data_IF_651915673844
#
_entry.id   IF_651915673844
#
_cell.length_a   1.000
_cell.length_b   1.000
_cell.length_c   1.000
_cell.angle_alpha   90.00
_cell.angle_beta   90.00
_cell.angle_gamma   90.00
#
_symmetry.space_group_name_H-M   'P 1'
#
loop_
_entity.id
_entity.type
_entity.pdbx_description
1 polymer ?
#
# COMPACT_ATOMS: atom_id res chain seq x y z
N UNK A 1 44.18 27.41 -8.96
CA UNK A 1 42.42 28.33 -8.87
C UNK A 1 41.48 28.18 -9.69
N UNK A 2 42.04 26.76 -10.94
CA UNK A 2 40.72 27.04 -12.09
C UNK A 2 39.96 26.04 -11.87
N UNK A 3 40.55 24.85 -10.73
CA UNK A 3 39.59 23.77 -10.08
C UNK A 3 38.28 23.49 -9.46
N UNK A 4 38.31 24.54 -8.61
CA UNK A 4 36.94 24.66 -7.51
C UNK A 4 35.97 25.01 -8.45
N UNK A 5 35.57 25.59 -9.96
CA UNK A 5 34.49 25.99 -10.72
C UNK A 5 34.12 25.06 -11.08
N UNK A 6 34.50 24.13 -12.08
CA UNK A 6 34.33 22.60 -12.58
C UNK A 6 33.54 21.57 -11.67
N UNK A 7 34.33 21.39 -10.25
CA UNK A 7 33.43 20.86 -9.34
C UNK A 7 32.15 21.18 -8.56
N UNK A 8 31.60 22.15 -8.69
CA UNK A 8 30.91 23.33 -8.21
C UNK A 8 29.51 23.37 -9.45
N UNK A 9 30.23 23.02 -10.19
CA UNK A 9 29.34 23.15 -12.16
C UNK A 9 28.83 21.43 -12.08
N UNK A 10 29.35 20.44 -11.42
CA UNK A 10 29.11 19.34 -11.87
C UNK A 10 28.30 18.70 -10.46
N UNK A 11 28.33 19.47 -9.37
CA UNK A 11 27.94 18.79 -7.86
C UNK A 11 26.04 19.49 -8.30
N UNK A 12 25.48 20.94 -9.21
CA UNK A 12 24.79 21.31 -9.06
C UNK A 12 23.70 20.52 -9.83
N UNK A 13 24.38 20.18 -11.14
CA UNK A 13 24.14 19.26 -12.34
C UNK A 13 23.17 18.20 -11.96
N UNK A 14 24.11 17.30 -11.26
CA UNK A 14 23.87 16.30 -10.36
C UNK A 14 22.58 16.20 -9.44
N UNK A 15 22.63 17.13 -8.98
CA UNK A 15 21.34 17.56 -7.73
C UNK A 15 20.16 17.93 -8.94
N UNK A 16 20.44 18.45 -9.70
CA UNK A 16 19.30 18.68 -10.65
C UNK A 16 18.76 17.98 -11.46
N UNK A 17 19.45 17.08 -11.71
CA UNK A 17 19.58 15.50 -12.41
C UNK A 17 18.56 14.89 -11.76
N UNK A 18 19.08 14.29 -10.13
CA UNK A 18 18.46 13.88 -9.11
C UNK A 18 17.14 14.16 -8.62
N UNK A 19 16.76 15.62 -8.73
CA UNK A 19 15.17 16.05 -8.44
C UNK A 19 14.49 16.46 -9.48
N UNK A 20 14.48 16.33 -11.08
CA UNK A 20 14.01 15.83 -12.00
C UNK A 20 13.27 14.26 -11.82
N UNK A 21 14.46 13.43 -11.50
CA UNK A 21 14.39 11.86 -12.08
C UNK A 21 13.73 11.46 -10.47
N UNK A 22 13.76 11.94 -9.31
CA UNK A 22 12.46 11.69 -8.42
C UNK A 22 11.45 12.20 -8.28
N UNK A 23 11.34 13.68 -9.13
CA UNK A 23 9.70 14.67 -9.64
C UNK A 23 9.27 14.13 -10.34
N UNK A 24 10.00 13.28 -11.64
CA UNK A 24 9.46 12.47 -12.73
C UNK A 24 9.15 10.75 -12.15
N UNK A 25 9.36 10.36 -11.17
CA UNK A 25 9.25 8.98 -10.43
C UNK A 25 7.85 9.33 -9.49
N UNK A 26 7.66 10.39 -8.63
CA UNK A 26 6.89 10.81 -8.23
C UNK A 26 5.59 11.05 -8.78
N UNK A 27 5.32 11.66 -9.87
CA UNK A 27 4.61 12.13 -10.63
C UNK A 27 3.93 10.84 -11.21
N UNK A 28 4.64 9.65 -11.96
CA UNK A 28 4.54 9.02 -12.84
C UNK A 28 3.77 8.00 -12.03
N UNK A 29 4.30 7.15 -10.02
CA UNK A 29 3.08 6.67 -9.39
C UNK A 29 2.21 7.41 -8.89
N UNK A 30 1.85 8.80 -8.80
CA UNK A 30 0.58 9.51 -8.33
C UNK A 30 -0.43 9.52 -9.22
N UNK A 31 0.30 9.94 -10.39
CA UNK A 31 -0.73 9.36 -11.97
C UNK A 31 -1.44 7.92 -11.95
N UNK A 32 -0.64 6.98 -12.04
CA UNK A 32 -0.59 5.56 -12.21
C UNK A 32 -1.91 5.41 -10.79
N UNK A 33 -1.59 5.63 -9.77
CA UNK A 33 -2.73 5.36 -8.75
C UNK A 33 -3.91 6.17 -8.55
N UNK A 34 -3.51 7.40 -9.53
CA UNK A 34 -5.36 8.03 -9.90
C UNK A 34 -5.54 7.58 -10.82
N UNK A 35 -5.04 7.38 -11.89
CA UNK A 35 -5.73 6.13 -12.93
C UNK A 35 -6.46 4.79 -12.44
N UNK A 36 -5.50 4.09 -11.65
CA UNK A 36 -6.52 2.70 -10.92
C UNK A 36 -7.67 3.46 -9.88
N UNK A 37 -7.29 4.65 -9.61
CA UNK A 37 -8.84 5.08 -8.65
C UNK A 37 -9.71 5.66 -9.49
N UNK A 38 -9.82 6.13 -11.03
CA UNK A 38 -10.92 6.47 -11.76
C UNK A 38 -11.62 5.87 -12.29
N UNK A 39 -10.62 4.26 -12.56
CA UNK A 39 -11.17 3.11 -12.97
C UNK A 39 -11.79 2.24 -12.43
N UNK A 40 -11.12 1.88 -11.12
CA UNK A 40 -11.60 0.63 -10.25
C UNK A 40 -12.59 1.23 -8.91
N UNK A 41 -12.82 2.58 -8.80
CA UNK A 41 -13.64 3.17 -7.70
C UNK A 41 -14.73 3.05 -8.30
N UNK A 42 -15.67 3.86 -9.14
CA UNK A 42 -16.76 3.66 -9.77
C UNK A 42 -17.81 2.07 -9.58
N UNK A 43 -16.86 1.10 -9.82
CA UNK A 43 -17.68 -0.21 -10.28
C UNK A 43 -16.65 -1.29 -9.57
N UNK A 44 -15.86 -0.80 -8.46
CA UNK A 44 -14.83 -2.24 -7.92
C UNK A 44 -15.55 -2.83 -7.14
N UNK A 45 -16.66 -2.78 -6.38
CA UNK A 45 -17.58 -3.35 -5.53
C UNK A 45 -18.54 -4.53 -6.65
N UNK A 46 -18.77 -4.53 -7.93
CA UNK A 46 -19.77 -4.56 -8.73
C UNK A 46 -19.60 -6.44 -8.49
N UNK A 47 -18.66 -7.11 -8.77
CA UNK A 47 -18.24 -8.43 -8.60
C UNK A 47 -18.45 -8.99 -7.01
N UNK A 48 -17.84 -8.49 -6.56
CA UNK A 48 -18.12 -8.73 -4.71
C UNK A 48 -19.94 -8.46 -4.50
N UNK A 49 -20.65 -7.39 -4.90
CA UNK A 49 -22.09 -7.31 -4.87
C UNK A 49 -22.58 -8.89 -5.30
N UNK A 50 -21.88 -8.76 -6.67
CA UNK A 50 -22.54 -10.09 -7.82
C UNK A 50 -22.56 -11.29 -6.49
N UNK A 51 -21.43 -11.62 -6.37
CA UNK A 51 -21.15 -12.91 -5.29
C UNK A 51 -21.57 -12.97 -4.09
N UNK A 52 -22.28 -11.67 -3.37
CA UNK A 52 -22.68 -11.56 -2.27
C UNK A 52 -24.28 -12.25 -2.25
N UNK A 53 -24.66 -11.47 -3.74
CA UNK A 53 -26.14 -11.97 -4.05
C UNK A 53 -26.58 -13.51 -4.77
N UNK A 54 -25.35 -13.54 -4.91
CA UNK A 54 -25.41 -14.68 -5.95
C UNK A 54 -26.61 -15.91 -5.27
N UNK A 55 -27.49 -16.27 -5.64
CA UNK A 55 -28.48 -17.32 -5.08
C UNK A 55 -27.36 -18.62 -5.25
N UNK A 56 -28.09 -20.06 -4.63
CA UNK A 56 -27.11 -21.33 -4.51
C UNK A 56 -27.41 -21.54 -5.53
N UNK A 57 -26.76 -22.34 -6.58
CA UNK A 57 -27.52 -23.26 -8.05
C UNK A 57 -28.21 -24.53 -7.55
N UNK A 58 -29.19 -24.59 -8.30
CA UNK A 58 -29.91 -26.03 -8.22
C UNK A 58 -29.44 -26.92 -8.14
N UNK A 59 -28.52 -27.24 -9.05
CA UNK A 59 -27.52 -28.61 -9.28
C UNK A 59 -26.01 -27.97 -10.02
N UNK A 60 -25.55 -29.26 -9.76
CA UNK A 60 -24.27 -28.81 -10.03
C UNK A 60 -23.94 -28.12 -11.60
N UNK A 61 -23.37 -27.08 -11.69
CA UNK A 61 -23.07 -26.69 -12.90
C UNK A 61 -21.83 -26.82 -13.91
N UNK A 62 -22.16 -27.28 -14.95
CA UNK A 62 -20.79 -27.81 -16.08
C UNK A 62 -19.83 -27.09 -16.23
N UNK A 63 -20.14 -25.90 -15.94
CA UNK A 63 -19.19 -24.61 -16.45
C UNK A 63 -19.13 -23.49 -15.92
N UNK A 64 -18.95 -22.24 -15.83
CA UNK A 64 -19.30 -20.63 -14.95
C UNK A 64 -20.76 -20.80 -15.05
N UNK A 65 -21.02 -20.40 -13.77
CA UNK A 65 -21.97 -20.16 -13.55
C UNK A 65 -22.35 -18.92 -12.40
N UNK A 66 -23.60 -18.25 -12.43
CA UNK A 66 -24.03 -16.67 -11.78
C UNK A 66 -24.43 -17.09 -10.20
N UNK A 67 -24.24 -18.67 -9.96
CA UNK A 67 -24.87 -18.67 -9.02
C UNK A 67 -23.29 -19.42 -7.99
N UNK A 68 -23.82 -19.99 -6.80
CA UNK A 68 -23.01 -20.25 -6.02
C UNK A 68 -22.93 -21.67 -5.57
N UNK A 69 -22.19 -22.44 -5.83
CA UNK A 69 -22.48 -24.18 -5.77
C UNK A 69 -21.30 -24.76 -4.70
N UNK A 70 -22.00 -25.25 -3.48
CA UNK A 70 -20.94 -25.74 -2.86
C UNK A 70 -20.41 -27.11 -2.92
N UNK A 71 -19.29 -27.83 -2.68
CA UNK A 71 -19.24 -29.15 -2.63
C UNK A 71 -17.64 -29.72 -2.16
N UNK A 72 -18.14 -31.22 -1.67
CA UNK A 72 -16.98 -31.42 -0.80
C UNK A 72 -15.47 -31.73 -1.94
N UNK A 73 -14.21 -31.16 -1.22
CA UNK A 73 -13.09 -31.38 -1.93
C UNK A 73 -12.33 -32.38 -1.03
N UNK A 74 -11.29 -33.26 -1.87
CA UNK A 74 -10.30 -34.04 -0.83
C UNK A 74 -9.04 -33.05 -0.69
N UNK A 75 -8.31 -32.27 -0.18
CA UNK A 75 -7.25 -31.90 0.41
C UNK A 75 -6.24 -33.16 -0.33
N UNK A 76 -5.31 -32.70 -1.57
CA UNK A 76 -4.11 -33.33 -1.90
C UNK A 76 -2.86 -32.85 -1.70
N UNK A 77 -2.87 -31.64 -1.21
CA UNK A 77 -1.58 -31.12 -0.72
C UNK A 77 -1.71 -29.64 -0.34
N UNK A 78 -0.84 -29.29 0.48
CA UNK A 78 -0.52 -27.85 1.43
C UNK A 78 0.75 -27.55 0.82
N UNK A 79 1.15 -25.96 0.06
CA UNK A 79 2.21 -25.07 -0.03
C UNK A 79 2.35 -24.17 1.37
N UNK A 80 3.35 -24.18 2.09
CA UNK A 80 3.21 -22.72 2.93
C UNK A 80 3.76 -21.80 2.21
N UNK A 81 3.74 -20.62 2.05
CA UNK A 81 4.71 -19.61 1.80
C UNK A 81 6.12 -19.15 2.31
N UNK A 82 7.43 -19.75 1.79
CA UNK A 82 8.72 -19.33 2.35
C UNK A 82 9.66 -18.01 2.55
N UNK A 83 8.73 -17.64 1.51
CA UNK A 83 9.27 -16.00 1.61
C UNK A 83 8.37 -14.56 1.03
N UNK A 84 8.66 -13.76 0.56
CA UNK A 84 8.04 -12.60 0.51
C UNK A 84 6.98 -12.88 -1.06
N UNK A 85 7.76 -13.16 -1.49
CA UNK A 85 6.88 -13.40 -3.27
C UNK A 85 6.46 -14.91 -3.52
N UNK A 86 6.37 -15.40 -2.66
CA UNK A 86 5.68 -16.83 -2.31
C UNK A 86 4.18 -16.50 -1.86
N UNK A 87 3.21 -17.48 -2.01
CA UNK A 87 2.12 -17.60 -1.82
C UNK A 87 1.35 -18.79 -0.97
N UNK A 88 0.69 -19.00 -0.55
CA UNK A 88 0.08 -20.13 0.10
C UNK A 88 -0.97 -20.69 -0.72
N UNK A 89 -0.79 -22.10 -0.98
CA UNK A 89 -1.58 -22.84 -1.65
C UNK A 89 -1.64 -24.01 -0.86
N UNK A 90 -3.26 -24.54 -1.78
CA UNK A 90 -4.25 -26.08 -1.44
C UNK A 90 -4.09 -26.37 -2.80
N UNK A 91 -4.25 -27.36 -3.08
CA UNK A 91 -3.92 -28.46 -4.11
C UNK A 91 -5.64 -29.69 -3.61
N UNK A 92 -6.29 -29.03 -4.17
CA UNK A 92 -7.74 -30.06 -3.85
C UNK A 92 -8.15 -31.11 -4.95
N UNK A 93 -8.79 -31.93 -4.86
CA UNK A 93 -9.55 -32.83 -5.56
C UNK A 93 -11.11 -33.13 -5.72
N UNK A 94 -11.59 -32.41 -7.00
CA UNK A 94 -13.04 -32.42 -7.06
C UNK A 94 -13.76 -34.00 -6.82
N UNK A 95 -15.40 -34.03 -6.16
CA UNK A 95 -15.60 -35.51 -6.58
C UNK A 95 -15.41 -36.09 -7.93
N UNK A 96 -15.79 -35.36 -9.33
CA UNK A 96 -15.41 -35.29 -10.46
C UNK A 96 -13.93 -35.57 -10.83
N UNK A 97 -12.96 -35.98 -9.86
CA UNK A 97 -11.95 -36.02 -9.93
C UNK A 97 -10.83 -34.49 -10.36
N UNK A 98 -11.40 -33.44 -10.69
CA UNK A 98 -10.89 -32.43 -10.96
C UNK A 98 -10.28 -31.91 -10.19
N UNK A 99 -8.28 -31.94 -10.34
CA UNK A 99 -7.70 -30.90 -9.43
C UNK A 99 -8.21 -29.51 -9.63
N UNK A 100 -7.70 -28.58 -8.31
CA UNK A 100 -7.61 -27.91 -7.88
C UNK A 100 -6.85 -26.78 -7.44
N UNK A 101 -6.20 -25.87 -7.71
CA UNK A 101 -4.90 -24.95 -6.94
C UNK A 101 -5.50 -23.86 -6.82
N UNK A 102 -5.08 -23.50 -5.38
CA UNK A 102 -6.12 -22.50 -4.79
C UNK A 102 -4.77 -21.32 -3.79
N UNK A 103 -4.70 -20.11 -4.35
CA UNK A 103 -4.01 -19.14 -3.44
C UNK A 103 -4.33 -18.53 -2.33
N UNK A 104 -3.81 -18.18 -0.77
CA UNK A 104 -4.71 -17.40 0.20
C UNK A 104 -3.23 -16.10 0.12
N UNK A 105 -4.00 -15.55 1.08
CA UNK A 105 -3.11 -14.06 1.73
C UNK A 105 -2.66 -14.64 3.02
N UNK A 106 -2.57 -15.41 3.27
CA UNK A 106 -2.48 -15.50 4.91
C UNK A 106 -2.63 -17.34 4.78
N UNK A 107 -1.89 -18.08 5.99
CA UNK A 107 -1.94 -19.65 5.94
C UNK A 107 -3.79 -19.88 7.19
N UNK A 108 -3.61 -18.86 7.55
CA UNK A 108 -4.96 -18.77 8.79
C UNK A 108 -6.31 -18.19 7.94
N UNK A 109 -7.07 -18.97 8.16
CA UNK A 109 -7.66 -19.28 9.79
C UNK A 109 -7.41 -20.85 9.43
N UNK A 110 -7.72 -21.34 8.15
CA UNK A 110 -7.94 -22.94 8.15
C UNK A 110 -6.81 -23.29 7.39
N UNK A 111 -6.46 -22.97 6.37
CA UNK A 111 -5.49 -23.80 5.65
C UNK A 111 -4.15 -24.21 6.75
N UNK A 112 -3.63 -23.57 8.11
CA UNK A 112 -2.82 -24.11 8.75
C UNK A 112 -3.05 -25.58 9.29
N UNK A 113 -4.29 -25.65 9.36
CA UNK A 113 -5.11 -26.75 10.03
C UNK A 113 -5.59 -27.70 9.50
N UNK A 114 -5.21 -28.03 8.09
CA UNK A 114 -5.82 -28.97 7.17
C UNK A 114 -4.45 -29.73 6.44
N UNK A 115 -4.47 -31.03 6.21
CA UNK A 115 -3.35 -31.87 5.46
C UNK A 115 -3.72 -32.90 4.39
N UNK A 116 -2.61 -33.49 3.65
CA UNK A 116 -3.66 -34.23 2.86
C UNK A 116 -4.45 -35.19 3.15
N UNK A 117 -5.27 -35.69 2.40
CA UNK A 117 -6.36 -36.57 2.47
C UNK A 117 -7.69 -35.75 3.17
N UNK A 118 -7.26 -34.73 3.96
CA UNK A 118 -8.56 -33.82 4.59
C UNK A 118 -10.18 -33.80 3.57
N UNK A 119 -11.10 -33.58 4.33
CA UNK A 119 -12.15 -33.22 3.41
C UNK A 119 -12.26 -31.86 4.19
N UNK A 120 -12.43 -31.16 2.64
CA UNK A 120 -13.15 -29.51 3.17
C UNK A 120 -14.19 -29.24 1.93
N UNK A 121 -15.39 -28.06 2.46
CA UNK A 121 -16.30 -28.11 2.24
C UNK A 121 -15.78 -26.74 0.79
N UNK A 122 -15.66 -26.57 -0.35
CA UNK A 122 -15.42 -25.57 -0.97
C UNK A 122 -16.61 -25.38 -2.00
N UNK A 123 -16.30 -23.69 -2.15
CA UNK A 123 -17.74 -22.97 -2.65
C UNK A 123 -17.13 -22.04 -3.70
N UNK A 124 -17.84 -22.83 -4.92
CA UNK A 124 -17.76 -21.91 -6.25
C UNK A 124 -18.25 -20.94 -6.79
N UNK A 125 -17.84 -20.14 -7.28
CA UNK A 125 -18.59 -18.88 -8.40
C UNK A 125 -18.12 -18.75 -9.45
N UNK A 126 -18.41 -18.72 -10.81
CA UNK A 126 -18.39 -18.30 -12.17
C UNK A 126 -17.26 -19.40 -12.52
N UNK A 127 -16.93 -20.42 -11.82
CA UNK A 127 -15.97 -21.60 -12.33
C UNK A 127 -14.60 -21.56 -11.77
N UNK A 128 -14.75 -20.43 -10.44
CA UNK A 128 -13.41 -20.41 -9.49
C UNK A 128 -13.65 -21.05 -7.95
N UNK A 129 -13.01 -21.98 -7.51
CA UNK A 129 -13.32 -22.26 -5.59
C UNK A 129 -12.46 -20.46 -5.29
N UNK A 130 -13.87 -19.90 -4.84
CA UNK A 130 -13.91 -18.79 -3.89
C UNK A 130 -13.74 -18.95 -2.32
N UNK A 131 -13.90 -20.09 -1.69
CA UNK A 131 -13.87 -19.86 -0.15
C UNK A 131 -13.32 -21.44 -0.27
N UNK A 132 -12.92 -21.90 0.76
CA UNK A 132 -12.71 -23.13 1.46
C UNK A 132 -13.02 -23.22 3.18
N UNK A 133 -14.02 -24.52 3.71
CA UNK A 133 -14.66 -24.11 4.99
C UNK A 133 -14.47 -25.85 5.63
N UNK A 134 -14.50 -25.85 6.86
CA UNK A 134 -14.43 -27.27 7.30
C UNK A 134 -14.46 -27.38 8.72
N UNK A 135 -14.91 -27.65 9.62
CA UNK A 135 -15.15 -27.49 11.04
C UNK A 135 -15.28 -26.44 11.74
N UNK A 136 -16.08 -25.30 10.92
CA UNK A 136 -16.90 -24.31 11.27
C UNK A 136 -15.69 -23.43 10.93
N UNK A 137 -14.56 -23.83 10.59
CA UNK A 137 -13.90 -22.63 10.44
C UNK A 137 -14.21 -22.05 8.60
N UNK A 138 -13.83 -20.61 8.21
CA UNK A 138 -13.93 -20.98 6.59
C UNK A 138 -12.87 -20.28 6.55
N UNK A 139 -12.25 -19.40 4.97
CA UNK A 139 -10.98 -19.40 4.50
C UNK A 139 -11.31 -18.96 2.94
N UNK A 140 -11.25 -17.48 2.53
CA UNK A 140 -11.60 -17.19 1.35
C UNK A 140 -10.54 -17.13 0.50
N UNK A 141 -10.54 -17.70 -0.56
CA UNK A 141 -9.27 -17.76 -1.74
C UNK A 141 -8.95 -16.37 -2.39
N UNK A 142 -8.16 -16.42 -3.11
CA UNK A 142 -7.51 -15.04 -3.54
C UNK A 142 -8.15 -14.72 -4.77
N UNK A 143 -8.87 -16.37 -5.46
CA UNK A 143 -10.19 -15.67 -6.24
C UNK A 143 -11.30 -15.52 -5.84
N UNK A 144 -11.45 -15.10 -4.43
CA UNK A 144 -12.32 -14.31 -3.99
C UNK A 144 -12.60 -13.43 -4.30
N UNK A 145 -14.33 -12.58 -5.19
CA UNK A 145 -14.08 -11.44 -5.37
C UNK A 145 -13.83 -10.32 -4.03
N UNK A 146 -13.27 -9.40 -3.51
CA UNK A 146 -12.74 -8.11 -3.33
C UNK A 146 -13.22 -7.21 -3.41
N UNK A 147 -13.58 -6.26 -2.33
CA UNK A 147 -13.91 -5.18 -2.77
C UNK A 147 -12.12 -3.82 -2.69
N UNK A 148 -12.43 -3.88 -4.41
CA UNK A 148 -11.37 -3.37 -5.09
C UNK A 148 -12.02 -1.96 -5.41
N UNK A 149 -12.39 -1.14 -4.85
CA UNK A 149 -12.81 0.07 -4.41
C UNK A 149 -11.56 0.93 -3.38
N UNK A 150 -12.47 0.01 -2.18
CA UNK A 150 -11.56 0.01 -0.99
C UNK A 150 -10.24 -0.04 -0.86
N UNK A 151 -9.86 -0.87 -1.60
CA UNK A 151 -8.19 -1.41 -1.62
C UNK A 151 -7.39 -0.24 -3.15
N UNK A 152 -7.71 0.02 -3.61
CA UNK A 152 -7.51 1.31 -4.90
C UNK A 152 -7.22 2.60 -3.75
N UNK A 153 -8.59 2.96 -3.08
CA UNK A 153 -8.86 4.14 -1.81
C UNK A 153 -7.69 4.30 -0.95
N UNK A 154 -7.28 2.92 -0.11
CA UNK A 154 -6.07 2.65 0.57
C UNK A 154 -4.90 3.22 -0.01
N UNK A 155 -5.03 2.71 -1.14
CA UNK A 155 -3.61 2.88 -1.79
C UNK A 155 -3.28 4.34 -2.68
N UNK A 156 -4.59 4.98 -2.70
CA UNK A 156 -4.53 6.24 -3.03
C UNK A 156 -4.23 7.18 -2.09
N UNK A 157 -5.05 7.08 -0.65
CA UNK A 157 -4.30 7.69 0.68
C UNK A 157 -3.26 7.50 1.11
N UNK A 158 -2.44 6.31 0.80
CA UNK A 158 -0.57 6.23 1.14
C UNK A 158 0.05 6.68 0.03
N UNK A 159 -0.62 6.68 -0.99
CA UNK A 159 0.58 7.08 -2.20
C UNK A 159 0.88 8.17 -2.58
N UNK A 160 -0.69 8.85 -2.91
CA UNK A 160 -0.69 10.04 -3.62
C UNK A 160 -0.50 11.63 -2.84
N UNK A 161 -0.49 11.65 -1.31
CA UNK A 161 -0.35 12.91 -0.32
C UNK A 161 1.38 13.04 -0.16
N UNK A 162 2.06 11.48 -0.14
CA UNK A 162 3.66 11.49 0.19
C UNK A 162 4.12 12.09 -1.40
N UNK A 163 3.45 11.03 -2.66
CA UNK A 163 4.31 11.62 -3.71
C UNK A 163 3.60 12.84 -4.01
N UNK A 164 2.61 13.85 -4.40
CA UNK A 164 2.88 15.03 -4.18
C UNK A 164 3.66 15.41 -3.22
N UNK A 165 3.60 15.81 -2.14
CA UNK A 165 5.02 16.19 -1.32
C UNK A 165 6.21 16.52 -1.62
N UNK A 166 6.48 14.81 -1.87
CA UNK A 166 8.03 14.84 -2.80
C UNK A 166 8.26 15.64 -4.11
N UNK A 167 7.16 15.53 -4.50
CA UNK A 167 6.97 16.55 -6.35
C UNK A 167 7.17 17.98 -5.67
N UNK A 168 6.14 18.41 -5.18
CA UNK A 168 6.58 20.14 -4.31
C UNK A 168 7.77 20.12 -3.43
N UNK A 169 8.60 19.15 -3.13
CA UNK A 169 9.77 19.52 -2.38
C UNK A 169 11.21 19.44 -3.61
N UNK A 170 11.14 18.69 -4.64
CA UNK A 170 11.51 18.59 -5.61
C UNK A 170 11.33 19.85 -6.78
N UNK A 171 10.21 20.29 -6.58
CA UNK A 171 10.17 21.33 -7.60
C UNK A 171 11.01 22.85 -6.64
N UNK A 172 10.49 23.03 -5.41
CA UNK A 172 11.29 23.57 -4.76
C UNK A 172 12.85 23.72 -4.67
N UNK A 173 13.43 23.03 -4.65
CA UNK A 173 14.93 22.28 -5.30
C UNK A 173 15.19 23.06 -6.32
N UNK A 174 14.38 22.23 -7.32
CA UNK A 174 15.15 23.10 -8.55
C UNK A 174 15.25 24.45 -8.99
N UNK A 175 14.08 25.29 -8.06
CA UNK A 175 13.74 26.71 -8.31
C UNK A 175 14.74 26.85 -7.19
N UNK A 176 15.53 26.45 -6.29
CA UNK A 176 16.61 27.39 -5.73
C UNK A 176 18.04 26.51 -5.39
N UNK A 177 18.13 25.93 -6.64
CA UNK A 177 19.25 25.03 -7.16
C UNK A 177 20.50 25.44 -6.64
N UNK A 178 20.50 27.04 -6.51
CA UNK A 178 21.99 27.81 -6.11
C UNK A 178 21.69 27.62 -4.82
N UNK A 179 21.01 28.18 -3.98
CA UNK A 179 20.65 28.30 -2.97
C UNK A 179 20.70 27.03 -1.71
N UNK A 180 21.63 27.67 -0.61
CA UNK A 180 21.92 26.48 0.27
C UNK A 180 20.52 25.93 0.72
N UNK A 181 20.62 24.47 1.40
CA UNK A 181 19.21 23.80 1.64
C UNK A 181 18.62 24.12 3.05
N UNK A 182 17.72 25.19 2.61
CA UNK A 182 16.88 25.81 3.78
C UNK A 182 16.45 24.45 4.96
N UNK A 183 16.39 24.67 6.03
CA UNK A 183 15.49 23.69 7.32
C UNK A 183 14.41 23.27 6.72
N UNK A 184 13.51 24.36 5.99
CA UNK A 184 11.76 24.04 5.37
C UNK A 184 12.07 22.59 4.60
N UNK A 185 13.39 22.73 3.37
CA UNK A 185 13.22 21.88 2.52
C UNK A 185 13.66 20.10 3.01
N UNK A 186 14.55 20.19 4.05
CA UNK A 186 14.90 18.91 4.91
C UNK A 186 13.68 18.89 5.85
N UNK A 187 13.00 19.25 6.26
CA UNK A 187 11.56 19.12 6.68
C UNK A 187 10.93 18.41 6.31
N UNK A 188 10.11 18.98 4.85
CA UNK A 188 9.09 18.70 4.04
C UNK A 188 9.89 17.00 3.37
N UNK A 189 10.96 16.93 3.31
CA UNK A 189 11.50 15.45 3.04
C UNK A 189 11.50 14.31 3.90
N UNK A 190 11.95 14.57 4.84
CA UNK A 190 11.51 13.83 6.26
C UNK A 190 10.20 13.92 6.24
N UNK A 191 9.56 14.71 6.17
CA UNK A 191 7.79 14.35 6.03
C UNK A 191 7.29 13.50 5.08
N UNK A 192 7.57 14.14 3.95
CA UNK A 192 7.52 13.11 2.76
C UNK A 192 7.84 11.56 3.24
N UNK A 193 8.86 11.04 3.84
CA UNK A 193 9.65 9.91 3.95
C UNK A 193 8.49 9.37 5.22
N UNK A 194 8.41 10.07 6.39
CA UNK A 194 7.50 9.70 7.28
C UNK A 194 6.33 9.29 6.96
N UNK A 195 5.55 10.14 5.87
CA UNK A 195 4.13 9.74 5.45
C UNK A 195 4.14 8.85 4.83
N UNK A 196 4.97 8.12 3.72
CA UNK A 196 5.06 7.16 3.22
C UNK A 196 4.86 5.78 3.93
N UNK A 197 6.33 6.14 5.13
CA UNK A 197 6.34 4.66 5.75
C UNK A 197 5.67 4.69 6.81
N UNK A 198 4.90 5.68 7.63
CA UNK A 198 3.98 5.71 8.64
C UNK A 198 2.77 4.79 8.40
N UNK A 199 2.28 4.42 7.21
CA UNK A 199 1.34 4.23 6.85
C UNK A 199 1.51 2.40 6.78
N UNK A 200 2.58 2.21 5.85
CA UNK A 200 2.77 0.99 6.03
C UNK A 200 3.24 0.11 7.37
N UNK A 201 3.87 0.66 8.19
CA UNK A 201 4.11 0.23 9.87
C UNK A 201 2.04 0.10 10.69
N UNK A 202 1.66 1.13 10.34
CA UNK A 202 0.43 1.20 10.75
C UNK A 202 -0.22 -0.12 10.17
N UNK A 203 -0.37 -0.91 9.28
CA UNK A 203 -1.29 -1.67 9.04
C UNK A 203 -0.75 -2.76 9.35
N UNK A 204 0.53 -2.86 10.18
CA UNK A 204 0.83 -4.28 10.40
C UNK A 204 -0.35 -4.87 12.04
N UNK A 205 -0.80 -4.10 12.78
CA UNK A 205 -1.83 -4.49 13.87
C UNK A 205 -3.03 -4.53 13.60
N UNK A 206 -3.16 -3.61 12.19
CA UNK A 206 -4.88 -3.58 11.26
C UNK A 206 -5.72 -5.23 11.81
N UNK A 207 -4.82 -5.93 11.40
CA UNK A 207 -5.62 -7.78 10.50
C UNK A 207 -6.64 -6.92 9.73
N UNK A 208 -7.53 -8.00 9.97
CA UNK A 208 -8.54 -7.66 9.34
C UNK A 208 -9.53 -6.81 9.15
N UNK A 209 -9.18 -5.24 10.13
CA UNK A 209 -9.59 -4.06 10.01
C UNK A 209 -8.95 -3.54 9.06
N UNK A 210 -7.97 -3.80 8.47
CA UNK A 210 -7.48 -2.85 7.69
C UNK A 210 -7.64 -2.85 5.96
N UNK A 211 -9.25 -3.95 5.53
CA UNK A 211 -9.88 -4.18 4.71
C UNK A 211 -10.74 -2.70 4.64
N UNK A 212 -11.28 -1.46 5.88
CA UNK A 212 -11.85 -0.69 5.68
C UNK A 212 -11.30 0.10 5.53
N UNK A 213 -11.30 1.41 4.35
CA UNK A 213 -10.74 2.87 4.33
C UNK A 213 -10.84 3.90 5.26
N UNK A 214 -11.92 3.57 6.20
CA UNK A 214 -12.24 5.40 6.71
C UNK A 214 -11.11 4.47 7.82
N UNK A 215 -10.83 3.75 9.09
CA UNK A 215 -10.24 3.15 9.47
C UNK A 215 -8.62 3.75 9.15
N UNK A 216 -8.40 3.17 7.98
CA UNK A 216 -7.08 3.22 7.61
C UNK A 216 -7.00 4.97 7.18
N UNK A 217 -8.08 5.38 6.77
CA UNK A 217 -7.64 6.69 6.86
C UNK A 217 -7.68 8.02 7.98
N UNK A 218 -8.26 7.03 9.10
CA UNK A 218 -8.00 7.80 10.37
C UNK A 218 -7.15 7.72 10.75
N UNK A 219 -6.32 6.74 11.17
CA UNK A 219 -4.88 6.53 11.38
C UNK A 219 -3.75 6.60 10.46
N UNK A 220 -4.54 6.92 9.61
CA UNK A 220 -3.28 7.48 8.36
C UNK A 220 -3.21 9.54 8.68
N UNK A 221 -4.53 10.08 8.87
CA UNK A 221 -4.83 11.33 9.51
C UNK A 221 -4.26 11.57 10.88
N UNK A 222 -4.17 10.84 11.82
CA UNK A 222 -2.98 11.37 13.17
C UNK A 222 -1.81 11.18 12.95
N UNK A 223 -1.16 10.38 12.17
CA UNK A 223 0.20 10.10 11.85
C UNK A 223 0.65 11.41 10.88
N UNK A 224 -0.05 11.87 10.30
CA UNK A 224 0.08 12.83 9.24
C UNK A 224 0.16 14.18 9.93
N UNK A 225 -0.98 14.39 10.95
CA UNK A 225 -1.12 15.55 11.85
C UNK A 225 0.24 15.55 12.72
N UNK A 226 0.72 14.55 13.61
CA UNK A 226 1.51 14.19 14.11
C UNK A 226 3.06 15.22 13.49
N UNK A 227 3.09 14.10 12.84
CA UNK A 227 4.59 14.36 11.81
C UNK A 227 4.39 15.53 11.39
N UNK A 228 3.40 16.52 10.82
CA UNK A 228 3.00 17.25 10.47
C UNK A 228 3.69 18.46 11.38
N UNK A 229 3.11 18.24 12.86
CA UNK A 229 3.74 19.28 13.95
C UNK A 229 4.83 19.12 14.34
N UNK A 230 5.46 17.88 14.15
CA UNK A 230 6.50 17.48 14.64
C UNK A 230 7.96 18.23 13.67
N UNK A 231 7.54 18.18 12.09
CA UNK A 231 7.80 19.30 11.39
C UNK A 231 8.10 20.40 11.21
N UNK A 232 6.80 21.35 12.23
CA UNK A 232 6.82 22.61 11.96
C UNK A 232 7.77 23.14 13.22
N UNK A 233 7.68 22.29 14.42
CA UNK A 233 8.65 22.62 15.65
C UNK A 233 10.01 22.76 15.01
N UNK A 234 10.36 21.57 14.56
CA UNK A 234 11.48 21.57 13.84
C UNK A 234 12.00 22.95 13.34
N UNK A 235 11.32 23.25 12.36
CA UNK A 235 11.59 24.33 11.31
C UNK A 235 11.58 25.69 12.55
N UNK A 236 11.06 25.43 13.37
CA UNK A 236 10.84 27.02 14.29
C UNK A 236 12.09 27.04 15.32
N UNK A 237 12.55 25.46 15.50
CA UNK A 237 13.64 25.50 16.85
C UNK A 237 14.88 25.67 15.76
N UNK A 238 15.20 25.43 14.71
CA UNK A 238 16.00 25.67 13.88
C UNK A 238 16.28 26.98 13.38
N UNK A 239 14.97 28.22 13.23
CA UNK A 239 15.26 29.34 13.06
C UNK A 239 15.77 30.12 14.04
N UNK A 240 15.55 29.70 14.94
CA UNK A 240 15.36 30.51 16.45
C UNK A 240 17.01 30.60 16.95
N UNK A 241 17.91 28.91 16.19
CA UNK A 241 18.94 28.51 16.87
C UNK A 241 19.68 29.88 16.16
N UNK A 242 19.77 30.31 14.63
CA UNK A 242 20.33 30.83 13.13
C UNK A 242 20.08 32.30 13.70
N UNK A 243 19.07 32.36 14.30
CA UNK A 243 19.16 34.62 14.65
C UNK A 243 19.88 34.36 15.97
N UNK A 244 19.78 33.84 17.27
CA UNK A 244 20.52 33.73 18.15
C UNK A 244 22.13 34.07 18.19
N UNK A 245 23.08 33.74 17.84
CA UNK A 245 24.48 34.25 17.25
C UNK A 245 24.28 35.85 16.65
N UNK A 246 23.20 35.87 15.94
CA UNK A 246 23.56 37.36 15.40
C UNK A 246 22.96 38.94 15.89
N UNK A 247 21.94 38.20 17.12
CA UNK A 247 22.11 39.16 18.15
C UNK A 247 23.02 39.50 19.19
N UNK A 248 24.04 38.42 19.46
CA UNK A 248 25.29 38.18 20.05
C UNK A 248 25.97 39.45 19.43
N UNK A 249 26.57 39.54 18.48
CA UNK A 249 27.49 40.35 17.41
C UNK A 249 27.55 41.68 17.07
N UNK A 250 25.44 41.90 17.22
CA UNK A 250 25.20 43.11 17.34
C UNK A 250 25.31 43.73 18.53
N UNK A 251 25.33 43.42 19.71
CA UNK A 251 25.64 43.90 20.96
C UNK A 251 26.82 44.16 21.26
N UNK A 252 28.11 43.05 20.81
CA UNK A 252 29.42 43.26 21.27
C UNK A 252 30.23 44.54 20.20
N UNK A 253 29.30 44.93 19.20
CA UNK A 253 29.70 45.87 17.99
C UNK A 253 29.27 47.26 18.55
N UNK A 254 27.97 47.06 19.75
CA UNK A 254 27.74 48.52 20.07
C UNK A 254 28.23 48.74 21.51
N UNK A 255 28.98 48.29 22.44
CA UNK A 255 29.52 48.70 23.38
C UNK A 255 31.02 48.79 23.25
#
# INVERSE_FOLDING_TARGET
>A
MRDMSHQSVARTRRAAVTAVLILLGALAVVSLVAVLVVTQAPDGVRDLHAYQRAARCPAAPSGSADCRWTEPFTVTGVHYARGRNDSHRAYLTGPDGRRWTTAYASGGPLLYGIGEGDRVTGTLWRGRLTEIATGGMSQETMDAPADMRARVLVLAVIVIPPGLLLAAACVWRLCRLRAAPTPGLVATRGLAAGLFLGPLFSLLPLGHRAENPWWVTGAWLIIATLLTVVARVYVNQKRDHEDEPALGERHAAAG
#
